data_IF_661794811907
#
_entry.id   IF_661794811907
#
_cell.length_a   1.000
_cell.length_b   1.000
_cell.length_c   1.000
_cell.angle_alpha   90.00
_cell.angle_beta   90.00
_cell.angle_gamma   90.00
#
_symmetry.space_group_name_H-M   'P 1'
#
loop_
_entity.id
_entity.type
_entity.pdbx_description
1 polymer ?
#
# COMPACT_ATOMS: atom_id res chain seq x y z
N UNK A 1 -36.92 -15.23 6.43
CA UNK A 1 -35.74 -15.27 7.08
C UNK A 1 -35.00 -13.61 6.91
N UNK A 2 -34.43 -13.12 8.08
CA UNK A 2 -33.90 -11.61 7.68
C UNK A 2 -32.58 -12.09 7.29
N UNK A 3 -32.49 -11.31 5.77
CA UNK A 3 -31.37 -11.46 5.56
C UNK A 3 -30.34 -10.76 6.47
N UNK A 4 -29.19 -11.41 7.28
CA UNK A 4 -28.47 -10.64 8.33
C UNK A 4 -27.46 -9.70 6.76
N UNK A 5 -27.97 -8.78 6.69
CA UNK A 5 -26.37 -8.50 6.04
C UNK A 5 -25.32 -7.98 6.56
N UNK A 6 -24.26 -8.53 6.57
CA UNK A 6 -22.82 -8.43 6.67
C UNK A 6 -22.17 -7.06 6.61
N UNK A 7 -22.72 -6.24 7.69
CA UNK A 7 -22.10 -4.35 6.97
C UNK A 7 -20.35 -4.31 7.12
N UNK A 8 -19.56 -5.56 7.78
CA UNK A 8 -18.53 -5.43 7.12
C UNK A 8 -17.87 -5.53 5.35
N UNK A 9 -18.71 -6.29 4.85
CA UNK A 9 -18.90 -6.61 3.66
C UNK A 9 -19.69 -5.47 2.91
N UNK A 10 -20.25 -4.93 3.28
CA UNK A 10 -21.09 -3.76 2.41
C UNK A 10 -19.68 -2.83 2.25
N UNK A 11 -19.55 -2.39 3.71
CA UNK A 11 -18.19 -1.44 3.96
C UNK A 11 -17.05 -1.63 2.79
N UNK A 12 -16.78 -2.67 2.98
CA UNK A 12 -15.59 -3.23 1.82
C UNK A 12 -16.21 -2.85 0.63
N UNK A 13 -17.14 -3.44 -0.27
CA UNK A 13 -17.74 -3.00 -1.47
C UNK A 13 -17.53 -1.45 -1.36
N UNK A 14 -18.13 -1.09 -1.13
CA UNK A 14 -18.02 0.77 -1.03
C UNK A 14 -17.12 1.55 -0.89
N UNK A 15 -16.12 0.73 -0.46
CA UNK A 15 -14.29 1.15 0.12
C UNK A 15 -13.77 1.08 -1.87
N UNK A 16 -14.10 -0.68 -2.09
CA UNK A 16 -13.30 -0.97 -3.21
C UNK A 16 -13.94 -0.18 -4.67
N UNK A 17 -15.43 0.03 -4.32
CA UNK A 17 -15.69 1.17 -5.67
C UNK A 17 -15.52 2.57 -5.32
N UNK A 18 -15.49 2.67 -4.56
CA UNK A 18 -14.11 4.34 -4.04
C UNK A 18 -12.92 4.20 -5.04
N UNK A 19 -12.24 3.18 -4.67
CA UNK A 19 -10.55 2.85 -5.07
C UNK A 19 -11.12 2.78 -7.00
N UNK A 20 -11.92 2.24 -7.21
CA UNK A 20 -12.19 2.05 -8.85
C UNK A 20 -12.94 3.40 -9.41
N UNK A 21 -13.74 4.00 -8.83
CA UNK A 21 -13.54 5.48 -9.25
C UNK A 21 -12.42 6.31 -8.84
N UNK A 22 -11.89 6.70 -8.34
CA UNK A 22 -10.34 7.40 -8.03
C UNK A 22 -9.35 6.78 -9.18
N UNK A 23 -9.53 5.70 -9.62
CA UNK A 23 -8.87 5.04 -10.67
C UNK A 23 -8.83 5.96 -12.13
N UNK A 24 -10.43 6.33 -11.97
CA UNK A 24 -10.84 6.72 -13.31
C UNK A 24 -10.66 8.13 -13.29
N UNK A 25 -10.94 8.75 -12.35
CA UNK A 25 -10.52 10.55 -11.82
C UNK A 25 -10.06 10.68 -10.62
N UNK A 26 -9.53 12.24 -10.61
CA UNK A 26 -9.35 12.82 -9.46
C UNK A 26 -10.64 12.47 -8.34
N UNK A 27 -9.80 12.38 -7.42
CA UNK A 27 -10.59 12.15 -5.91
C UNK A 27 -11.38 13.08 -5.34
N UNK A 28 -10.93 14.61 -5.86
CA UNK A 28 -11.65 15.88 -5.71
C UNK A 28 -12.80 15.42 -6.02
N UNK A 29 -12.74 14.95 -7.43
CA UNK A 29 -14.32 14.96 -8.47
C UNK A 29 -14.94 13.92 -8.39
N UNK A 30 -14.87 12.94 -7.42
CA UNK A 30 -15.62 11.80 -7.40
C UNK A 30 -16.54 12.51 -6.06
N UNK A 31 -17.68 11.84 -6.49
CA UNK A 31 -19.01 12.03 -5.34
C UNK A 31 -19.28 11.06 -4.86
N UNK A 32 -19.82 11.30 -3.95
CA UNK A 32 -20.67 9.66 -2.74
C UNK A 32 -21.84 9.81 -3.82
N UNK A 33 -22.41 9.78 -5.07
CA UNK A 33 -23.26 9.18 -5.82
C UNK A 33 -22.31 8.60 -6.93
N UNK A 34 -21.10 9.06 -7.31
CA UNK A 34 -20.43 7.97 -8.50
C UNK A 34 -20.22 7.10 -7.80
N UNK A 35 -19.67 6.86 -6.46
CA UNK A 35 -19.11 5.44 -5.53
C UNK A 35 -20.51 4.72 -5.09
N UNK A 36 -21.70 5.16 -5.33
CA UNK A 36 -23.34 4.38 -4.68
C UNK A 36 -23.33 3.52 -6.07
N UNK A 37 -23.09 4.23 -7.40
CA UNK A 37 -23.27 3.71 -9.06
C UNK A 37 -22.64 3.03 -9.09
N UNK A 38 -20.77 3.21 -8.50
CA UNK A 38 -20.26 1.95 -8.90
C UNK A 38 -20.16 0.61 -8.44
N UNK A 39 -20.86 1.34 -6.62
CA UNK A 39 -21.05 -0.06 -6.18
C UNK A 39 -22.47 -1.23 -6.32
N UNK A 40 -23.20 -0.37 -7.15
CA UNK A 40 -24.54 -0.56 -7.55
C UNK A 40 -25.47 -1.09 -6.60
N UNK A 41 -25.73 0.26 -5.40
CA UNK A 41 -26.24 1.06 -4.92
C UNK A 41 -26.86 2.03 -4.70
N UNK A 42 -27.90 2.14 -3.92
CA UNK A 42 -28.44 3.68 -3.47
C UNK A 42 -27.72 4.68 -3.03
N UNK A 43 -27.69 5.77 -3.50
CA UNK A 43 -27.10 6.79 -2.63
C UNK A 43 -27.72 7.02 -0.52
N UNK A 44 -28.97 6.87 -0.65
CA UNK A 44 -28.89 6.75 0.81
C UNK A 44 -28.30 5.43 1.27
N UNK A 45 -28.59 4.53 0.45
CA UNK A 45 -27.70 3.27 1.55
C UNK A 45 -26.14 3.40 1.66
N UNK A 46 -26.04 4.24 0.30
CA UNK A 46 -24.17 4.62 0.71
C UNK A 46 -24.69 5.20 2.19
N UNK A 47 -25.13 6.34 2.66
CA UNK A 47 -25.15 7.02 3.38
C UNK A 47 -25.49 6.72 4.90
N UNK A 48 -26.00 5.06 5.02
CA UNK A 48 -26.38 4.76 6.26
C UNK A 48 -24.98 3.87 6.53
N UNK A 49 -23.94 3.91 5.74
CA UNK A 49 -22.31 3.07 5.88
C UNK A 49 -21.65 4.53 6.33
N UNK A 50 -21.57 5.57 5.82
CA UNK A 50 -20.59 6.34 5.56
C UNK A 50 -21.27 7.77 5.75
N UNK A 51 -20.90 8.22 6.34
CA UNK A 51 -21.36 10.15 7.20
C UNK A 51 -21.56 11.12 6.20
N UNK A 52 -20.15 10.96 5.52
CA UNK A 52 -19.42 12.02 4.67
C UNK A 52 -18.87 11.62 3.34
N UNK A 53 -18.24 12.16 2.60
CA UNK A 53 -17.05 11.46 2.20
C UNK A 53 -15.34 11.54 2.65
N UNK A 54 -15.53 12.38 3.50
CA UNK A 54 -14.48 12.13 4.04
C UNK A 54 -14.27 11.48 4.86
N UNK A 55 -14.91 10.72 5.89
CA UNK A 55 -15.08 9.62 6.80
C UNK A 55 -15.04 8.23 5.78
N UNK A 56 -15.49 8.58 4.56
CA UNK A 56 -15.35 6.81 3.81
C UNK A 56 -13.66 7.05 3.07
N UNK A 57 -13.00 8.24 2.77
CA UNK A 57 -11.66 8.32 2.68
C UNK A 57 -10.56 8.09 3.39
N UNK A 58 -11.34 8.60 4.76
CA UNK A 58 -9.97 8.08 5.79
C UNK A 58 -10.28 6.79 6.37
N UNK A 59 -11.67 5.78 6.55
CA UNK A 59 -11.70 4.72 6.12
C UNK A 59 -10.79 3.85 5.04
N UNK A 60 -10.90 4.33 3.97
CA UNK A 60 -10.01 3.59 2.64
C UNK A 60 -8.13 4.20 3.20
N UNK A 61 -8.03 4.82 3.64
CA UNK A 61 -6.88 5.21 3.74
C UNK A 61 -6.28 4.00 5.09
N UNK A 62 -7.09 4.29 6.09
CA UNK A 62 -6.71 3.42 7.00
C UNK A 62 -7.01 1.77 6.56
N UNK A 63 -7.53 1.65 5.55
CA UNK A 63 -7.94 0.53 4.92
C UNK A 63 -6.78 -0.25 4.19
N UNK A 64 -6.14 0.43 3.47
CA UNK A 64 -5.03 0.54 2.59
C UNK A 64 -3.84 0.08 3.34
N UNK A 65 -4.11 1.25 4.56
CA UNK A 65 -2.10 0.86 5.52
C UNK A 65 -2.31 -0.72 5.81
N UNK A 66 -3.62 -0.66 6.62
CA UNK A 66 -3.51 -2.24 7.45
C UNK A 66 -3.61 -3.20 6.66
N UNK A 67 -3.94 -3.09 5.14
CA UNK A 67 -3.75 -4.28 4.05
C UNK A 67 -2.62 -4.25 4.00
N UNK A 68 -1.44 -3.80 3.45
CA UNK A 68 -0.15 -3.08 3.31
C UNK A 68 0.86 -4.33 4.75
N UNK A 69 0.65 -3.42 5.46
CA UNK A 69 0.48 -3.83 6.40
C UNK A 69 0.91 -5.08 6.71
N UNK A 70 -0.37 -6.25 6.71
CA UNK A 70 -0.65 -7.29 6.89
C UNK A 70 -0.24 -8.44 5.82
N UNK A 71 0.06 -7.46 4.55
CA UNK A 71 0.69 -8.50 3.22
C UNK A 71 2.16 -8.56 3.46
N UNK A 72 2.78 -7.40 4.04
CA UNK A 72 4.15 -7.77 4.30
C UNK A 72 4.14 -8.66 5.66
N UNK A 73 3.95 -8.35 6.72
CA UNK A 73 3.67 -9.53 7.59
C UNK A 73 3.93 -10.85 7.22
N UNK A 74 3.00 -10.86 6.66
CA UNK A 74 2.43 -12.50 6.11
C UNK A 74 3.29 -13.09 5.32
N UNK A 75 4.08 -12.31 4.33
CA UNK A 75 5.39 -12.66 3.62
C UNK A 75 6.74 -13.22 5.10
N UNK A 76 6.80 -12.55 5.64
CA UNK A 76 7.86 -12.99 7.21
C UNK A 76 7.65 -13.62 7.68
N UNK A 77 6.41 -13.88 8.10
CA UNK A 77 5.92 -15.26 8.89
C UNK A 77 5.72 -16.69 8.16
N UNK A 78 5.76 -16.40 6.79
CA UNK A 78 5.69 -17.78 5.89
C UNK A 78 6.89 -17.76 5.58
N UNK A 79 7.57 -16.58 4.86
CA UNK A 79 9.39 -17.09 4.49
C UNK A 79 10.50 -17.15 5.27
N UNK A 80 11.21 -17.87 5.91
CA UNK A 80 12.35 -17.97 6.68
C UNK A 80 13.87 -17.47 5.75
N UNK A 81 14.03 -16.62 6.54
CA UNK A 81 15.89 -16.65 5.82
C UNK A 81 16.38 -17.54 5.46
N UNK A 82 16.34 -18.04 6.24
CA UNK A 82 17.13 -20.01 6.26
C UNK A 82 16.85 -20.67 5.21
N UNK A 83 16.39 -20.34 4.31
CA UNK A 83 15.41 -21.03 3.28
C UNK A 83 15.39 -20.67 1.67
N UNK A 84 16.93 -19.40 2.16
CA UNK A 84 17.48 -18.65 0.87
C UNK A 84 18.78 -18.92 1.28
N UNK A 85 19.37 -19.42 -0.06
CA UNK A 85 21.00 -19.26 0.12
C UNK A 85 21.88 -18.47 0.11
N UNK A 86 20.91 -16.57 0.28
CA UNK A 86 21.51 -15.64 0.40
C UNK A 86 20.59 -14.37 0.67
N UNK A 87 21.39 -13.67 1.89
CA UNK A 87 20.51 -12.71 1.96
C UNK A 87 19.65 -11.71 0.71
N UNK A 88 20.44 -11.58 -0.80
CA UNK A 88 20.06 -10.75 -1.53
C UNK A 88 18.86 -11.46 -2.33
N UNK A 89 18.78 -13.27 -1.96
CA UNK A 89 17.81 -14.27 -2.93
C UNK A 89 16.49 -13.60 -1.95
N UNK A 90 16.90 -13.49 -0.53
CA UNK A 90 15.86 -13.74 0.46
C UNK A 90 14.94 -11.86 -0.15
N UNK A 91 15.88 -10.99 -0.05
CA UNK A 91 15.39 -9.79 0.07
C UNK A 91 14.71 -9.74 -1.84
N UNK A 92 15.44 -10.22 -2.59
CA UNK A 92 14.69 -10.30 -4.09
C UNK A 92 13.43 -11.21 -4.20
N UNK A 93 13.16 -11.64 -3.24
CA UNK A 93 11.93 -12.61 -3.26
C UNK A 93 10.74 -11.93 -2.43
N UNK A 94 11.16 -11.22 -1.36
CA UNK A 94 10.46 -10.28 -0.60
C UNK A 94 9.89 -9.15 -1.31
N UNK A 95 10.46 -8.30 -2.53
CA UNK A 95 10.58 -7.13 -3.61
C UNK A 95 9.68 -7.26 -4.23
N UNK A 96 9.55 -8.96 -5.12
CA UNK A 96 8.48 -9.47 -6.07
C UNK A 96 7.22 -9.64 -5.25
N UNK A 97 7.42 -10.32 -4.56
CA UNK A 97 6.38 -10.21 -3.52
C UNK A 97 5.25 -8.99 -3.45
N UNK A 98 5.98 -8.20 -2.94
CA UNK A 98 5.67 -6.52 -2.46
C UNK A 98 4.72 -6.31 -3.97
N UNK A 99 5.54 -6.25 -5.01
CA UNK A 99 5.48 -5.88 -6.42
C UNK A 99 3.96 -6.69 -6.66
N UNK A 100 4.59 -7.96 -6.74
CA UNK A 100 3.08 -8.66 -7.52
C UNK A 100 2.04 -8.77 -6.44
N UNK A 101 1.89 -7.80 -5.46
CA UNK A 101 0.34 -7.46 -4.64
C UNK A 101 -1.08 -7.69 -5.83
N UNK A 102 -1.77 -8.97 -5.44
CA UNK A 102 -2.70 -9.15 -5.58
C UNK A 102 -3.62 -8.27 -6.86
N UNK A 103 -3.97 -8.82 -8.02
CA UNK A 103 -4.40 -7.38 -8.63
C UNK A 103 -5.67 -6.97 -7.88
N UNK A 104 -5.97 -5.86 -8.08
CA UNK A 104 -7.54 -5.23 -7.40
C UNK A 104 -7.53 -5.03 -6.39
N UNK A 105 -6.76 -5.53 -5.18
CA UNK A 105 -6.88 -4.55 -3.85
C UNK A 105 -5.77 -3.52 -3.44
N UNK A 106 -4.99 -3.37 -4.42
CA UNK A 106 -4.41 -1.95 -3.96
C UNK A 106 -3.74 -1.74 -5.80
N UNK A 107 -4.46 -0.41 -5.45
CA UNK A 107 -4.26 -0.08 -7.30
C UNK A 107 -2.85 1.50 -7.27
N UNK A 108 -2.09 1.50 -7.92
CA UNK A 108 -1.18 2.62 -7.32
C UNK A 108 -1.47 4.11 -7.58
N UNK A 109 -2.52 4.55 -8.73
CA UNK A 109 -3.05 5.75 -9.09
C UNK A 109 -3.78 6.04 -7.65
N UNK A 110 -4.85 5.43 -6.85
CA UNK A 110 -5.69 5.23 -5.72
C UNK A 110 -4.78 5.50 -4.92
N UNK A 111 -3.77 4.76 -4.52
CA UNK A 111 -2.77 4.88 -3.38
C UNK A 111 -1.82 6.42 -3.85
N UNK A 112 -1.19 6.88 -4.82
CA UNK A 112 -0.70 7.65 -4.69
C UNK A 112 -1.83 9.01 -4.99
N UNK A 113 -2.41 8.95 -4.83
CA UNK A 113 -3.84 10.38 -4.99
C UNK A 113 -3.95 10.63 -3.26
N UNK A 114 -4.43 9.05 -2.46
CA UNK A 114 -4.42 9.59 -1.10
C UNK A 114 -3.24 10.01 -0.49
N UNK A 115 -1.80 10.07 -0.96
CA UNK A 115 -0.88 10.62 -0.31
C UNK A 115 -0.67 11.73 -0.96
N UNK A 116 -0.85 12.51 -1.74
CA UNK A 116 -1.28 13.98 -2.30
C UNK A 116 -2.40 14.58 -1.50
N UNK A 117 -3.71 13.94 -1.27
CA UNK A 117 -4.50 14.93 -0.14
C UNK A 117 -3.88 14.61 1.32
N UNK A 118 -3.15 13.57 1.81
CA UNK A 118 -2.39 13.92 2.97
C UNK A 118 -1.67 15.49 2.96
N UNK A 119 -1.45 16.03 1.82
CA UNK A 119 -1.15 17.83 1.70
C UNK A 119 -1.99 18.69 2.32
N UNK A 120 -3.41 18.40 2.31
CA UNK A 120 -4.54 19.17 2.25
C UNK A 120 -5.44 18.42 3.50
N UNK A 121 -5.12 17.83 3.86
CA UNK A 121 -5.98 16.80 5.26
C UNK A 121 -4.94 17.13 6.38
N UNK A 122 -4.86 17.60 7.31
CA UNK A 122 -4.40 17.15 8.35
C UNK A 122 -4.44 15.91 9.01
N UNK A 123 -5.75 14.85 8.95
CA UNK A 123 -5.91 14.27 9.57
C UNK A 123 -5.02 13.37 8.33
N UNK A 124 -5.99 13.01 7.16
CA UNK A 124 -4.82 11.92 6.31
C UNK A 124 -3.41 11.90 6.12
N UNK A 125 -3.04 13.15 6.52
CA UNK A 125 -1.87 13.50 6.16
C UNK A 125 -0.55 12.94 7.47
N UNK A 126 -1.65 12.91 8.89
CA UNK A 126 -1.08 11.94 9.94
C UNK A 126 -1.02 10.62 9.83
N UNK A 127 -2.05 10.39 9.23
CA UNK A 127 -1.94 8.85 8.82
C UNK A 127 -1.10 8.48 7.96
N UNK A 128 -0.47 8.78 6.90
CA UNK A 128 0.20 8.82 5.62
C UNK A 128 1.56 8.85 6.54
N UNK A 129 1.54 9.60 7.45
CA UNK A 129 3.14 9.93 8.41
C UNK A 129 3.35 8.44 8.76
N UNK A 130 2.10 7.83 9.95
CA UNK A 130 2.51 7.14 10.60
C UNK A 130 2.73 6.12 10.45
N UNK A 131 2.16 5.52 8.72
CA UNK A 131 2.31 4.39 7.86
C UNK A 131 3.89 4.30 7.46
N UNK A 132 4.07 5.77 7.21
CA UNK A 132 5.03 5.50 6.51
C UNK A 132 6.83 5.13 7.62
N UNK A 133 6.11 5.90 9.20
CA UNK A 133 7.23 5.87 9.85
C UNK A 133 6.84 4.38 10.11
N UNK A 134 5.82 3.25 10.51
CA UNK A 134 6.20 1.92 10.80
C UNK A 134 6.48 1.24 9.38
N UNK A 135 6.61 1.27 8.79
CA UNK A 135 7.23 0.54 7.02
C UNK A 135 9.00 0.80 7.33
N UNK A 136 9.09 1.86 7.79
CA UNK A 136 10.74 2.22 8.10
C UNK A 136 11.10 1.63 9.58
N UNK A 137 10.46 1.45 10.03
CA UNK A 137 10.51 0.58 11.76
C UNK A 137 10.81 -0.93 11.07
N UNK A 138 9.52 -1.65 10.45
CA UNK A 138 9.41 -2.68 9.21
C UNK A 138 10.79 -3.12 8.71
N UNK A 139 10.79 -2.24 8.12
CA UNK A 139 11.67 -2.09 6.93
C UNK A 139 13.68 -2.13 7.46
N UNK A 140 13.84 -1.24 8.80
CA UNK A 140 15.11 -1.26 9.36
C UNK A 140 15.42 -2.64 10.59
N UNK A 141 14.00 -3.49 10.71
CA UNK A 141 14.18 -4.90 11.41
C UNK A 141 14.34 -5.44 10.97
N UNK A 142 14.06 -5.75 9.55
CA UNK A 142 13.96 -6.47 8.59
C UNK A 142 15.71 -6.77 8.05
N UNK A 143 16.21 -5.34 7.75
CA UNK A 143 17.59 -5.35 7.24
C UNK A 143 19.12 -5.33 8.57
N UNK A 144 18.34 -4.75 9.44
CA UNK A 144 19.03 -5.39 10.60
C UNK A 144 19.69 -6.62 11.28
N UNK A 145 18.06 -7.66 10.94
CA UNK A 145 18.20 -8.77 10.98
C UNK A 145 19.22 -9.55 9.96
N UNK A 146 19.16 -8.87 8.78
CA UNK A 146 19.87 -9.72 7.33
C UNK A 146 21.24 -9.20 7.19
N UNK A 147 21.57 -7.97 7.63
CA UNK A 147 23.16 -7.26 7.24
C UNK A 147 23.67 -6.44 8.83
N UNK A 148 23.06 -6.62 9.68
CA UNK A 148 23.56 -5.86 11.43
C UNK A 148 22.94 -4.66 11.29
N UNK A 149 23.71 -3.98 12.49
CA UNK A 149 23.07 -2.82 12.85
C UNK A 149 22.91 -1.23 12.31
N UNK A 150 24.57 -1.33 12.08
CA UNK A 150 25.29 -0.35 11.03
C UNK A 150 24.43 0.04 9.70
N UNK A 151 24.34 -1.54 8.70
CA UNK A 151 24.25 -1.70 7.23
C UNK A 151 22.31 -1.20 7.11
N UNK A 152 21.56 -1.65 8.45
CA UNK A 152 20.11 -1.79 8.62
C UNK A 152 19.67 -0.42 8.79
N UNK A 153 19.95 -0.02 9.59
CA UNK A 153 19.49 1.26 10.11
C UNK A 153 19.64 2.62 8.98
N UNK A 154 20.85 2.34 8.33
CA UNK A 154 21.29 3.34 7.55
C UNK A 154 20.75 3.48 6.25
N UNK A 155 19.99 1.93 5.44
CA UNK A 155 19.67 1.78 4.15
C UNK A 155 17.91 1.47 4.63
N UNK A 156 17.58 1.29 5.79
CA UNK A 156 16.33 1.48 6.14
C UNK A 156 15.33 2.30 5.16
N UNK A 157 15.29 3.30 5.30
CA UNK A 157 14.84 4.97 4.44
C UNK A 157 15.13 4.82 3.11
N UNK A 158 16.03 4.69 3.16
CA UNK A 158 17.18 4.08 1.32
C UNK A 158 15.73 3.67 0.58
N UNK A 159 15.71 2.40 1.13
CA UNK A 159 14.85 1.12 0.76
C UNK A 159 13.61 1.43 0.45
N UNK A 160 12.68 2.58 1.62
CA UNK A 160 11.73 2.76 1.02
C UNK A 160 11.35 4.04 0.50
N UNK A 161 12.42 4.58 -0.04
CA UNK A 161 12.45 5.70 -1.16
C UNK A 161 12.45 4.75 -2.26
N UNK A 162 12.94 4.09 -2.47
CA UNK A 162 13.22 3.04 -3.53
C UNK A 162 11.89 2.04 -3.69
N UNK A 163 11.37 1.66 -2.95
CA UNK A 163 9.94 1.02 -2.91
C UNK A 163 8.85 1.76 -3.21
N UNK A 164 8.68 3.41 -2.40
CA UNK A 164 7.71 4.03 -3.20
C UNK A 164 8.11 4.92 -4.19
N UNK A 165 9.17 4.74 -4.82
CA UNK A 165 9.89 5.07 -6.30
C UNK A 165 9.27 4.44 -7.47
N UNK A 166 9.57 3.17 -6.96
CA UNK A 166 8.90 2.03 -7.91
C UNK A 166 7.52 2.09 -8.00
N UNK A 167 6.43 2.56 -7.20
CA UNK A 167 5.18 2.16 -7.15
C UNK A 167 4.95 3.55 -8.09
N UNK A 168 5.36 5.06 -7.92
CA UNK A 168 5.06 6.40 -8.54
C UNK A 168 5.61 5.88 -10.12
N UNK A 169 6.55 5.54 -10.03
CA UNK A 169 7.37 5.21 -11.37
C UNK A 169 6.50 4.28 -12.33
N UNK A 170 6.05 3.37 -12.01
CA UNK A 170 5.43 2.22 -12.11
C UNK A 170 3.60 3.10 -12.88
N UNK A 171 3.21 3.78 -11.87
CA UNK A 171 2.12 4.16 -12.93
C UNK A 171 2.28 5.14 -13.51
N UNK A 172 3.24 5.59 -13.41
CA UNK A 172 3.70 6.68 -14.43
C UNK A 172 4.10 6.41 -16.22
N UNK A 173 4.47 4.94 -15.65
CA UNK A 173 5.14 3.58 -16.77
C UNK A 173 6.52 4.64 -17.39
N UNK A 174 7.21 5.16 -16.53
CA UNK A 174 8.17 6.21 -16.56
C UNK A 174 9.91 5.21 -16.26
N UNK A 175 8.98 3.55 -15.75
CA UNK A 175 10.56 2.55 -16.08
C UNK A 175 10.67 1.28 -17.38
N UNK A 176 11.14 1.23 -18.27
CA UNK A 176 11.79 0.62 -18.70
C UNK A 176 12.13 -0.96 -18.88
N UNK A 177 11.01 -1.69 -18.03
CA UNK A 177 10.53 -2.80 -17.43
C UNK A 177 12.11 -3.54 -16.65
N UNK A 178 12.97 -2.91 -16.37
CA UNK A 178 14.21 -3.46 -15.65
C UNK A 178 14.59 -2.93 -13.90
N UNK A 179 13.19 -2.86 -13.24
CA UNK A 179 12.57 -2.61 -12.18
C UNK A 179 13.67 -3.13 -11.15
N UNK A 180 13.10 -4.62 -11.18
CA UNK A 180 14.12 -5.42 -10.73
C UNK A 180 15.61 -5.77 -10.62
N UNK A 181 15.95 -5.39 -11.95
CA UNK A 181 17.55 -4.60 -12.23
C UNK A 181 18.01 -4.07 -11.33
N UNK A 182 17.20 -3.19 -11.32
CA UNK A 182 18.05 -1.89 -9.94
C UNK A 182 17.55 -1.89 -8.79
N UNK A 183 16.78 -2.70 -8.38
CA UNK A 183 16.67 -2.93 -7.01
C UNK A 183 17.19 -4.05 -6.91
N UNK A 184 17.72 -5.15 -7.56
CA UNK A 184 18.33 -6.20 -7.22
C UNK A 184 20.10 -5.14 -7.65
N UNK A 185 21.11 -4.99 -8.18
CA UNK A 185 21.54 -4.13 -8.22
C UNK A 185 22.20 -3.38 -7.11
N UNK A 186 21.15 -2.55 -6.34
CA UNK A 186 21.35 -1.64 -5.52
C UNK A 186 21.34 -2.40 -4.20
N UNK A 187 20.69 -3.72 -3.94
CA UNK A 187 20.97 -5.09 -2.84
C UNK A 187 22.23 -5.75 -3.07
N UNK A 188 22.58 -5.74 -4.07
CA UNK A 188 23.57 -6.34 -4.14
C UNK A 188 25.04 -5.59 -3.84
N UNK A 189 25.34 -4.73 -3.99
CA UNK A 189 25.87 -3.11 -3.43
C UNK A 189 26.06 -3.28 -2.09
N UNK A 190 24.91 -3.36 -1.68
CA UNK A 190 24.62 -3.55 0.53
C UNK A 190 25.80 -5.03 0.27
N UNK A 191 25.48 -6.05 -0.08
CA UNK A 191 25.90 -7.14 0.35
C UNK A 191 27.39 -7.05 -0.07
N UNK A 192 28.19 -6.08 -0.37
CA UNK A 192 29.47 -6.23 -0.56
C UNK A 192 29.96 -5.21 0.66
N UNK A 193 29.69 -3.98 0.86
CA UNK A 193 29.65 -3.50 2.05
C UNK A 193 29.96 -3.88 3.32
#
# INVERSE_FOLDING_TARGET
MPIIVDKEKVRMEMLMAFQRCIEKKPIDRVSLRDIATEAGMSHPKLLNYFENKDELILTYVKYTKDYMSQHCMTWFITHSRKDYDSNLAYMNDFMKYVADAPEGELRPNATTQTYVLGHYSEEIGKMVTDEFREWREVMEKCLVTIYGEEVGRKEAEAMMILIAGTFICNYNRALTGEINGNIIGYLSNLSRS
#
